data_IF_541393116313
#
_entry.id   IF_541393116313
#
_cell.length_a   1.000
_cell.length_b   1.000
_cell.length_c   1.000
_cell.angle_alpha   90.00
_cell.angle_beta   90.00
_cell.angle_gamma   90.00
#
_symmetry.space_group_name_H-M   'P 1'
#
loop_
_entity.id
_entity.type
_entity.pdbx_description
1 polymer ?
#
# COMPACT_ATOMS: atom_id res chain seq x y z
N UNK A 1 -4.68 -24.30 6.54
CA UNK A 1 -3.19 -23.71 6.40
C UNK A 1 -3.68 -22.65 5.46
N UNK A 2 -3.13 -21.49 5.74
CA UNK A 2 -2.94 -20.25 5.36
C UNK A 2 -2.86 -18.84 6.13
N UNK A 3 -2.66 -19.22 6.85
CA UNK A 3 -2.28 -18.12 8.18
C UNK A 3 -0.69 -17.29 8.20
N UNK A 4 0.12 -18.17 7.62
CA UNK A 4 1.65 -17.88 7.70
C UNK A 4 2.01 -16.96 6.73
N UNK A 5 0.80 -16.93 5.84
CA UNK A 5 1.43 -15.65 4.79
C UNK A 5 1.25 -13.97 5.44
N UNK A 6 0.24 -13.77 6.04
CA UNK A 6 0.14 -12.65 6.47
C UNK A 6 1.30 -11.99 7.21
N UNK A 7 2.02 -13.34 8.05
CA UNK A 7 3.16 -12.77 9.11
C UNK A 7 4.23 -12.01 8.07
N UNK A 8 4.16 -12.82 6.64
CA UNK A 8 5.08 -11.73 6.02
C UNK A 8 4.88 -10.08 5.19
N UNK A 9 3.88 -9.86 5.27
CA UNK A 9 3.60 -8.48 4.89
C UNK A 9 3.14 -7.63 6.39
N UNK A 10 3.71 -7.77 7.25
CA UNK A 10 3.93 -6.95 8.75
C UNK A 10 5.09 -6.07 8.04
N UNK A 11 5.02 -4.89 8.01
CA UNK A 11 6.27 -4.00 7.40
C UNK A 11 7.11 -4.67 8.66
N UNK A 12 8.31 -3.99 7.89
CA UNK A 12 9.57 -4.79 8.99
C UNK A 12 9.47 -3.98 9.77
N UNK A 13 10.19 -3.69 10.71
CA UNK A 13 10.63 -3.04 11.97
C UNK A 13 11.17 -1.43 11.62
N UNK A 14 11.84 -1.25 9.92
CA UNK A 14 12.37 -0.54 9.55
C UNK A 14 11.63 0.82 9.14
N UNK A 15 10.18 0.04 8.32
CA UNK A 15 9.56 1.10 7.97
C UNK A 15 8.19 1.35 9.24
N UNK A 16 8.24 0.87 10.27
CA UNK A 16 7.62 1.32 11.60
C UNK A 16 8.37 2.24 11.94
N UNK A 17 9.68 2.25 12.22
CA UNK A 17 10.69 3.06 12.51
C UNK A 17 10.56 4.51 12.00
N UNK A 18 10.64 4.51 10.56
CA UNK A 18 10.31 5.70 9.52
C UNK A 18 9.26 6.29 10.08
N UNK A 19 8.00 5.19 9.82
CA UNK A 19 6.64 6.13 10.35
C UNK A 19 6.51 7.22 11.59
N UNK A 20 7.97 7.06 12.68
CA UNK A 20 7.74 7.69 13.71
C UNK A 20 8.54 9.12 13.40
N UNK A 21 9.17 9.23 12.45
CA UNK A 21 9.67 11.04 12.17
C UNK A 21 8.76 11.21 11.64
N UNK A 22 8.92 12.79 11.93
CA UNK A 22 7.84 14.09 11.18
C UNK A 22 7.56 13.63 9.71
N UNK A 23 6.71 13.41 9.64
CA UNK A 23 6.36 12.88 8.00
C UNK A 23 5.92 14.62 7.24
N UNK A 24 6.58 14.37 6.30
CA UNK A 24 6.69 15.45 5.37
C UNK A 24 5.99 14.81 4.16
N UNK A 25 5.24 15.61 3.00
CA UNK A 25 5.32 15.17 1.68
C UNK A 25 5.87 14.51 0.98
N UNK A 26 7.48 14.61 1.27
CA UNK A 26 8.34 14.44 0.47
C UNK A 26 9.01 12.83 1.15
N UNK A 27 8.84 12.81 2.62
CA UNK A 27 9.30 11.68 3.11
C UNK A 27 8.26 10.51 2.58
N UNK A 28 6.97 11.10 2.27
CA UNK A 28 5.66 10.08 2.25
C UNK A 28 6.22 9.35 0.70
N UNK A 29 6.75 10.44 -0.40
CA UNK A 29 7.18 10.10 -1.71
C UNK A 29 7.87 9.31 -1.55
N UNK A 30 9.40 9.10 -1.08
CA UNK A 30 10.13 8.39 -0.93
C UNK A 30 9.87 6.91 -0.03
N UNK A 31 8.95 6.94 1.14
CA UNK A 31 9.12 5.73 1.59
C UNK A 31 7.58 5.11 0.96
N UNK A 32 6.84 5.67 -0.04
CA UNK A 32 5.63 4.67 -1.11
C UNK A 32 5.96 4.15 -2.00
N UNK A 33 7.73 5.04 -2.51
CA UNK A 33 8.34 4.54 -3.47
C UNK A 33 9.44 3.51 -3.31
N UNK A 34 9.94 3.36 -1.93
CA UNK A 34 10.43 2.20 -1.35
C UNK A 34 9.29 0.92 -1.13
N UNK A 35 8.56 1.18 -0.58
CA UNK A 35 7.02 0.14 -0.35
C UNK A 35 6.95 -0.82 -1.67
N UNK A 36 6.56 0.30 -3.13
CA UNK A 36 6.29 -0.41 -3.88
C UNK A 36 7.64 -1.77 -4.49
N UNK A 37 8.86 -0.76 -4.64
CA UNK A 37 10.13 -1.57 -4.85
C UNK A 37 10.21 -2.38 -4.24
N UNK A 38 9.69 -2.90 -2.84
CA UNK A 38 10.46 -3.67 -2.13
C UNK A 38 9.24 -5.25 -2.34
N UNK A 39 8.04 -4.62 -2.91
CA UNK A 39 6.84 -5.27 -2.90
C UNK A 39 6.80 -6.35 -4.21
N UNK A 40 7.07 -5.09 -5.37
CA UNK A 40 7.58 -5.47 -6.53
C UNK A 40 8.75 -6.80 -6.39
N UNK A 41 9.70 -6.54 -5.66
CA UNK A 41 11.12 -7.49 -5.86
C UNK A 41 10.33 -8.75 -4.90
N UNK A 42 9.01 -9.15 -4.03
CA UNK A 42 8.03 -10.13 -3.36
C UNK A 42 7.02 -10.43 -4.44
N UNK A 43 7.42 -10.68 -5.20
CA UNK A 43 6.34 -11.06 -6.42
C UNK A 43 5.74 -12.22 -6.08
N UNK A 44 5.61 -13.35 -5.72
CA UNK A 44 5.41 -14.86 -5.15
C UNK A 44 3.89 -14.14 -4.32
N UNK A 45 4.23 -13.37 -3.22
CA UNK A 45 3.14 -13.17 -2.29
C UNK A 45 2.44 -12.27 -2.54
N UNK A 46 2.71 -11.11 -3.21
CA UNK A 46 1.73 -10.30 -3.88
C UNK A 46 0.74 -11.33 -4.77
N UNK A 47 1.10 -11.62 -5.76
CA UNK A 47 0.11 -12.42 -6.94
C UNK A 47 -0.48 -13.41 -5.52
N UNK A 48 -0.16 -14.14 -4.89
CA UNK A 48 -0.76 -15.23 -3.54
C UNK A 48 -2.20 -14.34 -3.35
N UNK A 49 -1.75 -13.37 -2.64
CA UNK A 49 -2.98 -12.02 -2.32
C UNK A 49 -4.03 -11.93 -3.37
N UNK A 50 -3.47 -11.69 -4.53
CA UNK A 50 -4.49 -11.32 -5.44
C UNK A 50 -5.39 -12.74 -6.06
N UNK A 51 -4.38 -14.04 -6.00
CA UNK A 51 -5.58 -15.02 -6.15
C UNK A 51 -6.23 -15.49 -4.93
N UNK A 52 -5.94 -15.28 -3.65
CA UNK A 52 -7.12 -15.21 -2.91
C UNK A 52 -8.16 -14.32 -2.68
N UNK A 53 -8.09 -13.19 -2.96
CA UNK A 53 -8.91 -11.82 -3.13
C UNK A 53 -9.93 -12.17 -4.42
N UNK A 54 -9.55 -13.06 -5.02
CA UNK A 54 -10.22 -13.40 -6.70
C UNK A 54 -11.12 -14.91 -6.18
N UNK A 55 -10.43 -15.53 -5.58
CA UNK A 55 -11.47 -17.18 -4.95
C UNK A 55 -12.49 -16.67 -3.76
N UNK A 56 -11.84 -15.48 -2.92
CA UNK A 56 -13.15 -15.16 -2.31
C UNK A 56 -14.00 -14.45 -2.45
N UNK A 57 -14.21 -13.73 -4.16
CA UNK A 57 -15.39 -13.45 -5.03
C UNK A 57 -16.76 -14.89 -4.87
N UNK A 58 -16.43 -15.86 -4.76
CA UNK A 58 -16.37 -16.94 -4.81
C UNK A 58 -16.55 -18.43 -3.53
N UNK A 59 -16.30 -17.54 -2.37
CA UNK A 59 -16.20 -18.39 -1.26
C UNK A 59 -16.16 -17.31 0.01
N UNK A 60 -17.67 -17.13 0.73
CA UNK A 60 -18.44 -15.95 1.41
C UNK A 60 -17.49 -16.18 3.23
N UNK A 61 -16.92 -17.09 3.67
CA UNK A 61 -16.30 -17.08 4.89
C UNK A 61 -15.12 -16.81 4.49
N UNK A 62 -14.16 -17.29 3.20
CA UNK A 62 -12.58 -15.99 2.93
C UNK A 62 -12.71 -14.95 2.59
N UNK A 63 -14.10 -14.23 2.19
CA UNK A 63 -14.52 -13.37 1.66
C UNK A 63 -14.38 -12.11 2.85
N UNK A 64 -14.93 -12.91 3.94
CA UNK A 64 -15.53 -12.22 5.88
C UNK A 64 -14.35 -12.11 6.24
N UNK A 65 -12.93 -13.53 6.08
CA UNK A 65 -11.90 -13.33 6.69
C UNK A 65 -10.94 -11.97 5.96
N UNK A 66 -10.72 -11.77 4.97
CA UNK A 66 -9.93 -11.05 3.81
C UNK A 66 -10.46 -9.85 4.33
N UNK A 67 -11.92 -9.38 4.15
CA UNK A 67 -12.34 -8.14 4.48
C UNK A 67 -12.13 -7.64 5.85
N UNK A 68 -11.89 -8.01 6.81
CA UNK A 68 -11.53 -7.93 8.10
C UNK A 68 -10.38 -7.93 8.33
N UNK A 69 -9.13 -8.66 7.81
CA UNK A 69 -8.16 -8.31 7.69
C UNK A 69 -7.64 -7.35 6.75
N UNK A 70 -8.20 -6.32 5.44
CA UNK A 70 -7.54 -5.69 4.95
C UNK A 70 -8.22 -4.01 5.18
N UNK A 71 -9.08 -4.57 6.09
CA UNK A 71 -10.04 -3.47 6.98
C UNK A 71 -8.94 -2.65 8.03
N UNK A 72 -8.50 -3.91 8.57
CA UNK A 72 -7.36 -3.61 10.36
C UNK A 72 -6.31 -2.92 9.46
N UNK A 73 -5.73 -3.42 8.39
CA UNK A 73 -4.79 -2.86 8.01
C UNK A 73 -4.62 -1.26 7.69
N UNK A 74 -6.07 -1.11 7.01
CA UNK A 74 -6.22 0.49 6.37
C UNK A 74 -6.23 1.13 7.72
N UNK A 75 -7.43 0.73 8.37
CA UNK A 75 -7.73 0.96 10.04
C UNK A 75 -6.62 1.85 10.63
N UNK A 76 -5.35 0.89 10.21
CA UNK A 76 -4.00 1.22 11.08
C UNK A 76 -3.10 2.48 10.74
N UNK A 77 -2.85 2.30 8.90
CA UNK A 77 -2.23 3.14 8.18
C UNK A 77 -3.52 4.56 8.43
N UNK A 78 -4.68 4.92 8.22
CA UNK A 78 -5.62 5.63 8.59
C UNK A 78 -4.55 6.74 10.12
N UNK A 79 -4.81 5.80 11.17
CA UNK A 79 -4.65 6.09 12.25
C UNK A 79 -3.73 6.59 12.21
N UNK A 80 -2.47 5.88 12.02
CA UNK A 80 -0.73 6.69 11.87
C UNK A 80 -1.10 7.82 11.07
N UNK A 81 -1.53 7.79 9.85
CA UNK A 81 -1.98 9.27 9.07
C UNK A 81 -2.65 10.51 9.87
N UNK A 82 -3.81 10.04 10.04
CA UNK A 82 -4.06 10.96 11.71
C UNK A 82 -2.91 11.53 12.29
N UNK A 83 -2.19 10.71 13.17
CA UNK A 83 -1.05 11.18 13.84
C UNK A 83 -0.10 11.74 13.56
N UNK A 84 0.07 12.04 11.78
CA UNK A 84 0.85 12.78 11.26
C UNK A 84 0.77 14.26 11.38
N UNK A 85 -0.32 14.19 11.08
CA UNK A 85 -0.86 15.83 11.12
C UNK A 85 -0.73 15.97 9.59
N UNK A 86 -0.71 15.58 8.86
CA UNK A 86 -0.68 15.55 6.93
C UNK A 86 -1.69 16.14 6.87
N UNK A 87 -1.90 16.77 5.82
CA UNK A 87 -2.95 17.96 4.95
C UNK A 87 -3.86 16.60 4.13
N UNK A 88 -4.95 16.72 3.92
CA UNK A 88 -5.31 15.96 2.77
C UNK A 88 -6.63 14.79 3.59
N UNK A 89 -6.00 14.74 4.45
CA UNK A 89 -7.30 13.79 5.91
C UNK A 89 -7.27 12.22 5.61
N UNK A 90 -8.19 11.69 6.01
CA UNK A 90 -8.51 10.10 5.45
C UNK A 90 -8.38 9.76 3.97
N UNK A 91 -9.03 10.34 3.54
CA UNK A 91 -9.26 10.24 2.13
C UNK A 91 -8.22 9.95 1.32
N UNK A 92 -7.18 10.81 1.49
CA UNK A 92 -5.55 11.22 1.03
C UNK A 92 -4.81 9.48 1.30
N UNK A 93 -4.79 8.81 2.55
CA UNK A 93 -4.66 7.50 2.78
C UNK A 93 -5.44 6.72 1.99
N UNK A 94 -6.59 6.17 1.78
CA UNK A 94 -7.91 5.68 1.00
C UNK A 94 -7.31 5.29 -0.24
N UNK A 95 -6.78 6.99 -1.25
CA UNK A 95 -6.70 6.80 -2.36
C UNK A 95 -4.91 6.76 -2.95
N UNK A 96 -4.44 7.03 -1.52
CA UNK A 96 -3.23 6.04 -2.05
C UNK A 96 -2.99 4.50 -1.81
N UNK A 97 -4.14 4.17 -0.59
CA UNK A 97 -3.62 2.47 -0.79
C UNK A 97 -4.39 2.21 -1.83
N UNK A 98 -5.09 2.39 -2.78
CA UNK A 98 -6.34 1.90 -3.88
C UNK A 98 -5.19 2.26 -5.35
N UNK A 99 -4.65 3.05 -5.23
CA UNK A 99 -3.96 3.78 -6.06
C UNK A 99 -2.34 3.05 -6.31
N UNK A 100 -1.72 2.81 -5.35
CA UNK A 100 -0.85 1.88 -5.41
C UNK A 100 -0.72 0.84 -5.41
N UNK A 101 -2.02 -0.22 -4.42
CA UNK A 101 -2.33 -1.42 -5.04
C UNK A 101 -2.63 -1.82 -6.00
N UNK A 102 -3.06 -1.03 -7.40
CA UNK A 102 -3.39 -1.53 -8.79
C UNK A 102 -1.83 -1.31 -9.27
N UNK A 103 -1.09 -0.24 -9.25
CA UNK A 103 0.16 -0.28 -9.51
C UNK A 103 1.36 -1.09 -9.40
N UNK A 104 0.96 -1.71 -8.00
CA UNK A 104 1.69 -3.18 -7.86
C UNK A 104 0.88 -4.26 -8.76
N UNK A 105 -0.43 -4.63 -8.76
CA UNK A 105 -1.04 -5.31 -9.70
C UNK A 105 0.16 -5.35 -11.17
N UNK A 106 0.06 -3.73 -11.76
CA UNK A 106 0.42 -3.72 -12.87
C UNK A 106 2.38 -3.97 -13.57
N UNK A 107 2.52 -4.06 -12.45
CA UNK A 107 4.03 -4.04 -12.72
C UNK A 107 4.47 -5.70 -12.30
N UNK A 108 3.70 -5.86 -11.49
CA UNK A 108 3.52 -7.43 -11.93
C UNK A 108 3.31 -8.75 -12.44
N UNK A 109 1.83 -8.02 -13.07
CA UNK A 109 1.27 -8.80 -13.93
C UNK A 109 1.63 -7.86 -15.50
N UNK A 110 1.76 -6.91 -15.67
CA UNK A 110 2.31 -6.85 -16.62
C UNK A 110 3.32 -5.50 -16.88
N UNK A 111 4.88 -5.97 -16.76
CA UNK A 111 5.87 -4.58 -16.48
C UNK A 111 6.01 -4.49 -17.36
N UNK A 112 5.63 -4.80 -19.01
CA UNK A 112 6.22 -3.68 -19.69
C UNK A 112 5.38 -2.69 -19.90
N UNK A 113 3.87 -2.13 -19.64
CA UNK A 113 3.79 -1.15 -19.34
C UNK A 113 4.12 0.29 -18.57
N UNK A 114 4.59 -0.46 -17.48
CA UNK A 114 5.20 1.01 -16.77
C UNK A 114 6.88 0.09 -16.50
N UNK A 115 7.75 0.93 -16.97
CA UNK A 115 8.82 0.65 -16.55
C UNK A 115 9.43 1.68 -14.95
N UNK A 116 10.33 1.35 -13.91
CA UNK A 116 11.09 1.24 -12.98
C UNK A 116 10.43 3.35 -12.94
N UNK A 117 11.18 3.75 -13.47
CA UNK A 117 11.46 5.25 -13.52
C UNK A 117 9.85 5.93 -13.73
N UNK A 118 8.96 5.26 -14.19
CA UNK A 118 7.76 5.54 -14.71
C UNK A 118 6.35 5.39 -13.31
N UNK A 119 6.96 3.91 -12.69
CA UNK A 119 6.41 3.45 -11.92
C UNK A 119 6.54 4.72 -10.58
N UNK A 120 7.79 5.23 -10.03
CA UNK A 120 8.01 6.25 -9.43
C UNK A 120 7.58 7.56 -9.89
N UNK A 121 7.22 8.42 -11.08
CA UNK A 121 7.17 9.21 -11.27
C UNK A 121 5.32 9.23 -10.84
N UNK A 122 4.50 8.11 -11.24
CA UNK A 122 3.01 8.28 -10.87
C UNK A 122 2.75 7.90 -9.38
N UNK A 123 4.06 7.67 -8.41
CA UNK A 123 3.81 7.38 -7.22
C UNK A 123 3.73 8.95 -6.79
N UNK A 124 4.96 9.50 -7.11
CA UNK A 124 5.06 11.30 -6.88
C UNK A 124 4.05 11.76 -7.22
N UNK A 125 3.25 11.62 -8.33
CA UNK A 125 1.95 11.98 -8.93
C UNK A 125 1.13 12.12 -7.86
N UNK A 126 0.96 10.97 -7.63
CA UNK A 126 -0.41 10.61 -6.55
C UNK A 126 -0.44 10.75 -5.66
N UNK A 127 0.92 11.02 -4.83
CA UNK A 127 1.41 11.52 -3.23
C UNK A 127 1.02 13.02 -3.47
N UNK A 128 1.80 13.58 -4.76
CA UNK A 128 1.27 15.33 -4.47
C UNK A 128 -0.10 15.55 -4.60
N UNK A 129 -1.17 14.54 -4.99
CA UNK A 129 -2.31 15.35 -5.55
C UNK A 129 -3.21 14.62 -4.34
N UNK A 130 -2.83 13.46 -3.30
CA UNK A 130 -3.84 12.91 -2.25
C UNK A 130 -3.72 13.96 -0.93
N UNK A 131 -2.33 14.60 -1.35
CA UNK A 131 -1.60 15.04 -0.19
C UNK A 131 -1.79 16.47 -0.71
N UNK A 132 -2.54 17.22 0.00
CA UNK A 132 -2.29 18.54 -0.67
C UNK A 132 -1.45 19.75 -0.13
N UNK A 133 -0.80 20.80 -0.63
CA UNK A 133 0.25 21.66 0.13
C UNK A 133 -0.75 22.11 1.21
N UNK A 134 0.90 22.63 2.06
CA UNK A 134 0.49 23.76 3.31
C UNK A 134 0.35 24.78 2.81
N UNK A 135 -1.18 25.33 3.09
CA UNK A 135 -2.14 25.99 2.71
C UNK A 135 -0.80 27.60 3.70
#
# INVERSE_FOLDING_TARGET
VGHRYYERLIPGEDVVAQSRQRQTRESMIDLMTEVIERVSGFRSGYLAVLELRLEATRRPELQALLTERVRADLDFNVANYRESGLPGGEDAVVLLYLALNWLILERLTLPGIFDEKRAAELVRTAVERAIPADA
#
